data_IF_038437732077
#
_entry.id   IF_038437732077
#
_cell.length_a   1.000
_cell.length_b   1.000
_cell.length_c   1.000
_cell.angle_alpha   90.00
_cell.angle_beta   90.00
_cell.angle_gamma   90.00
#
_symmetry.space_group_name_H-M   'P 1'
#
loop_
_entity.id
_entity.type
_entity.pdbx_description
1 polymer ?
#
# COMPACT_ATOMS: atom_id res chain seq x y z
N UNK A 1 13.02 4.45 -12.70
CA UNK A 1 12.49 3.56 -11.75
C UNK A 1 12.00 4.69 -10.18
N UNK A 2 11.11 4.71 -9.51
CA UNK A 2 10.52 5.20 -8.69
C UNK A 2 11.22 4.52 -7.20
N UNK A 3 11.25 6.05 -6.01
CA UNK A 3 11.52 5.79 -5.04
C UNK A 3 10.27 5.33 -3.84
N UNK A 4 10.64 4.46 -3.10
CA UNK A 4 9.67 3.73 -2.25
C UNK A 4 9.87 4.44 -1.13
N UNK A 5 8.97 5.34 0.04
CA UNK A 5 9.34 5.77 1.05
C UNK A 5 8.99 4.97 2.66
N UNK A 6 9.80 4.99 2.74
CA UNK A 6 9.95 4.43 4.44
C UNK A 6 9.23 6.11 5.67
N UNK A 7 8.28 5.40 6.76
CA UNK A 7 8.56 6.61 7.44
C UNK A 7 9.47 6.66 8.51
N UNK A 8 10.50 7.48 8.14
CA UNK A 8 11.83 7.72 9.05
C UNK A 8 11.59 7.77 10.41
N UNK A 9 10.66 8.77 11.01
CA UNK A 9 10.79 9.18 12.28
C UNK A 9 9.98 8.07 13.09
N UNK A 10 9.48 7.07 13.10
CA UNK A 10 8.59 6.30 13.47
C UNK A 10 9.45 4.75 12.94
N UNK A 11 10.40 4.61 13.62
CA UNK A 11 11.11 3.26 12.81
C UNK A 11 10.08 2.23 13.28
N UNK A 12 9.10 2.27 14.31
CA UNK A 12 8.42 1.21 14.38
C UNK A 12 7.31 0.79 13.41
N UNK A 13 7.33 1.76 12.53
CA UNK A 13 6.36 1.87 12.05
C UNK A 13 7.04 0.94 10.32
N UNK A 14 5.83 0.01 9.55
CA UNK A 14 6.25 -0.44 8.63
C UNK A 14 6.48 0.48 7.13
N UNK A 15 6.69 0.10 5.82
CA UNK A 15 6.44 0.73 4.83
C UNK A 15 5.13 1.58 4.48
N UNK A 16 5.17 2.09 3.56
CA UNK A 16 3.54 2.93 3.70
C UNK A 16 2.56 1.53 2.83
N UNK A 17 3.19 1.02 1.78
CA UNK A 17 2.61 0.15 1.40
C UNK A 17 2.10 -0.96 1.98
N UNK A 18 3.25 -1.58 2.92
CA UNK A 18 3.13 -3.14 3.50
C UNK A 18 2.05 -2.48 4.75
N UNK A 19 1.94 -1.11 5.33
CA UNK A 19 0.40 -0.90 6.44
C UNK A 19 -0.44 -1.13 5.61
N UNK A 20 -0.66 -0.08 4.40
CA UNK A 20 -1.55 -0.09 4.03
C UNK A 20 -2.20 -1.58 3.46
N UNK A 21 -1.41 -2.32 2.71
CA UNK A 21 -1.52 -3.90 2.68
C UNK A 21 -2.08 -4.77 3.78
N UNK A 22 -1.67 -4.62 4.86
CA UNK A 22 -2.21 -5.17 6.47
C UNK A 22 -3.60 -4.77 6.58
N UNK A 23 -3.28 -3.61 6.64
CA UNK A 23 -5.08 -2.98 6.92
C UNK A 23 -6.23 -3.63 6.03
N UNK A 24 -6.14 -3.46 5.05
CA UNK A 24 -6.72 -3.97 3.78
C UNK A 24 -7.05 -5.68 3.91
N UNK A 25 -5.49 -6.06 4.58
CA UNK A 25 -6.18 -7.80 4.27
C UNK A 25 -7.04 -8.15 5.52
N UNK A 26 -6.59 -7.70 6.54
CA UNK A 26 -7.10 -7.88 7.91
C UNK A 26 -9.07 -6.98 7.64
N UNK A 27 -9.45 -6.32 6.87
CA UNK A 27 -10.54 -5.69 7.01
C UNK A 27 -11.38 -6.23 6.18
N UNK A 28 -10.95 -7.00 4.47
CA UNK A 28 -11.58 -7.28 3.57
C UNK A 28 -10.70 -8.59 3.12
N UNK A 29 -10.12 -9.52 3.65
CA UNK A 29 -9.25 -10.09 2.96
C UNK A 29 -10.26 -11.89 2.95
N UNK A 30 -11.04 -12.06 3.76
CA UNK A 30 -12.44 -12.87 4.03
C UNK A 30 -13.38 -12.11 2.62
N UNK A 31 -13.26 -11.68 2.12
CA UNK A 31 -14.69 -10.66 1.41
C UNK A 31 -14.38 -9.63 -0.14
N UNK A 32 -13.43 -9.99 -0.24
CA UNK A 32 -12.78 -9.19 -1.29
C UNK A 32 -11.73 -9.81 -2.46
N UNK A 33 -11.64 -9.50 -3.68
CA UNK A 33 -10.69 -10.53 -4.31
C UNK A 33 -9.29 -9.69 -4.12
N UNK A 34 -8.18 -10.20 -4.56
CA UNK A 34 -6.62 -9.65 -4.96
C UNK A 34 -6.47 -8.28 -5.13
N UNK A 35 -7.44 -8.33 -6.52
CA UNK A 35 -6.83 -7.00 -7.21
C UNK A 35 -7.78 -6.07 -6.65
N UNK A 36 -8.98 -6.23 -6.49
CA UNK A 36 -9.80 -5.05 -6.06
C UNK A 36 -9.40 -4.41 -4.35
N UNK A 37 -8.95 -6.09 -3.54
CA UNK A 37 -8.11 -5.30 -2.71
C UNK A 37 -6.68 -4.45 -2.59
N UNK A 38 -5.92 -4.80 -3.71
CA UNK A 38 -4.39 -4.08 -4.27
C UNK A 38 -5.19 -2.74 -4.62
N UNK A 39 -6.22 -2.78 -4.88
CA UNK A 39 -6.87 -1.04 -5.66
C UNK A 39 -6.83 -0.33 -4.59
N UNK A 40 -7.64 -1.02 -3.69
CA UNK A 40 -7.67 0.12 -2.33
C UNK A 40 -6.89 0.10 -1.53
N UNK A 41 -5.27 -0.84 -1.39
CA UNK A 41 -4.04 -0.69 -1.23
C UNK A 41 -3.48 0.70 -2.14
N UNK A 42 -3.73 0.54 -3.17
CA UNK A 42 -2.97 2.02 -3.96
C UNK A 42 -3.56 3.17 -3.59
N UNK A 43 -5.40 3.39 -3.68
CA UNK A 43 -5.84 4.69 -3.11
C UNK A 43 -4.90 4.99 -1.99
N UNK A 44 -5.28 4.34 -0.92
CA UNK A 44 -4.92 4.78 0.64
C UNK A 44 -3.28 4.74 0.60
N UNK A 45 -2.35 4.48 -0.50
CA UNK A 45 -0.91 5.10 -0.50
C UNK A 45 -0.78 6.50 -1.11
N UNK A 46 -1.60 6.19 -2.18
CA UNK A 46 -1.54 7.63 -3.08
C UNK A 46 -2.41 8.97 -2.08
N UNK A 47 -3.53 8.77 -1.66
CA UNK A 47 -4.28 9.62 -0.91
C UNK A 47 -3.09 9.97 0.37
N UNK A 48 -2.93 9.20 1.35
CA UNK A 48 -2.47 9.14 3.10
C UNK A 48 -1.51 9.87 2.88
N UNK A 49 -0.07 9.14 2.18
CA UNK A 49 0.93 8.96 2.42
C UNK A 49 1.53 10.33 1.84
N UNK A 50 2.38 11.65 2.80
CA UNK A 50 3.09 12.24 2.29
C UNK A 50 4.21 11.89 3.30
N UNK A 51 5.66 12.00 2.50
CA UNK A 51 6.72 11.59 3.27
C UNK A 51 7.29 13.01 4.53
N UNK A 52 6.72 12.55 5.89
CA UNK A 52 7.24 13.44 6.82
C UNK A 52 8.84 13.65 7.48
N UNK A 53 9.18 14.12 5.92
CA UNK A 53 11.08 14.50 5.91
C UNK A 53 11.61 15.85 6.30
N UNK A 54 12.64 15.76 6.39
CA UNK A 54 13.02 17.27 7.16
C UNK A 54 14.02 17.82 6.05
N UNK A 55 14.14 16.90 4.79
CA UNK A 55 14.62 17.39 3.48
C UNK A 55 13.40 18.36 2.80
N UNK A 56 13.72 19.45 2.60
CA UNK A 56 12.74 20.36 1.96
C UNK A 56 12.16 20.10 0.48
N UNK A 57 13.41 19.55 -0.66
CA UNK A 57 13.31 18.80 -1.32
C UNK A 57 12.62 16.93 -1.48
N UNK A 58 11.83 16.84 -0.41
CA UNK A 58 11.46 15.55 -0.21
C UNK A 58 10.23 16.11 0.29
N UNK A 59 9.80 16.91 0.80
CA UNK A 59 8.47 17.76 1.37
C UNK A 59 7.86 17.38 0.05
N UNK A 60 5.81 16.96 0.29
CA UNK A 60 5.04 16.55 -0.41
C UNK A 60 5.42 15.78 -1.56
N UNK A 61 5.82 15.27 -1.67
CA UNK A 61 6.12 13.83 -3.17
C UNK A 61 5.40 12.91 -2.72
N UNK A 62 4.74 12.65 -3.49
CA UNK A 62 3.54 11.42 -3.81
C UNK A 62 3.92 10.02 -3.76
N UNK A 63 3.52 8.95 -3.90
CA UNK A 63 3.79 7.80 -3.58
C UNK A 63 2.78 6.68 -4.49
N UNK A 64 2.22 6.27 -5.72
CA UNK A 64 1.50 5.33 -6.03
C UNK A 64 2.13 3.56 -6.30
N UNK A 65 1.47 2.69 -5.35
CA UNK A 65 1.99 1.90 -5.82
C UNK A 65 1.91 0.77 -7.05
N UNK A 66 2.98 0.67 -8.30
CA UNK A 66 2.67 -0.83 -9.26
C UNK A 66 2.08 -1.77 -8.72
N UNK A 67 0.92 -2.48 -9.65
CA UNK A 67 0.35 -4.16 -9.07
C UNK A 67 0.64 -4.21 -10.87
N UNK A 68 1.40 -5.28 -11.40
CA UNK A 68 1.27 -6.32 -12.32
C UNK A 68 0.51 -8.06 -12.30
N UNK A 69 -0.46 -8.17 -12.85
CA UNK A 69 -1.41 -9.40 -12.76
C UNK A 69 -0.81 -9.94 -13.90
N UNK A 70 -1.10 -11.37 -13.93
CA UNK A 70 -0.46 -11.81 -15.09
C UNK A 70 -1.95 -13.10 -14.86
N UNK A 71 -2.55 -13.31 -13.15
CA UNK A 71 -3.79 -13.72 -12.77
C UNK A 71 -4.68 -13.99 -14.11
N UNK A 72 -5.15 -15.12 -14.87
CA UNK A 72 -6.18 -15.96 -15.58
C UNK A 72 -7.63 -15.90 -14.81
N UNK A 73 -7.32 -15.90 -13.53
CA UNK A 73 -8.45 -16.17 -12.38
C UNK A 73 -8.86 -14.93 -11.56
N UNK A 74 -9.58 -15.12 -11.18
CA UNK A 74 -9.75 -14.10 -9.59
C UNK A 74 -9.18 -15.28 -8.30
N UNK A 75 -8.89 -14.12 -7.34
CA UNK A 75 -8.35 -15.16 -5.93
C UNK A 75 -8.45 -14.37 -4.76
N UNK A 76 -9.28 -15.68 -4.24
CA UNK A 76 -10.15 -14.63 -2.68
C UNK A 76 -9.27 -15.43 -1.91
N UNK A 77 -9.36 -15.70 -0.80
CA UNK A 77 -8.99 -15.87 0.71
C UNK A 77 -9.51 -16.43 1.13
N UNK A 78 -10.72 -17.52 1.17
CA UNK A 78 -11.26 -18.06 2.15
C UNK A 78 -10.95 -18.94 3.01
N UNK A 79 -12.12 -19.13 4.32
CA UNK A 79 -11.39 -19.62 5.17
C UNK A 79 -11.55 -21.44 5.20
N UNK A 80 -10.28 -22.15 5.25
CA UNK A 80 -10.62 -23.28 4.81
C UNK A 80 -11.36 -24.19 6.15
#
# INVERSE_FOLDING_TARGET
GYYSWRNERNKAKCPSFVQALSDVLEKHGQKMDLLTMMTHVNQIVGKKFQPDTSHPDMNEKKQIPLVTSMLTKEVYFTIK
#
